data_IF_919456630238
#
_entry.id   IF_919456630238
#
_cell.length_a   1.000
_cell.length_b   1.000
_cell.length_c   1.000
_cell.angle_alpha   90.00
_cell.angle_beta   90.00
_cell.angle_gamma   90.00
#
_symmetry.space_group_name_H-M   'P 1'
#
loop_
_entity.id
_entity.type
_entity.pdbx_description
1 polymer ?
#
# COMPACT_ATOMS: atom_id res chain seq x y z
N UNK A 1 -6.38 -20.54 -96.17
CA UNK A 1 -6.13 -21.53 -96.89
C UNK A 1 -6.30 -22.94 -96.32
N UNK A 2 -7.17 -23.40 -96.85
CA UNK A 2 -7.53 -25.26 -96.46
C UNK A 2 -6.51 -25.89 -96.76
N UNK A 3 -5.98 -26.85 -95.31
CA UNK A 3 -4.86 -27.12 -95.82
C UNK A 3 -5.26 -28.90 -96.21
N UNK A 4 -5.99 -29.08 -96.64
CA UNK A 4 -7.05 -29.92 -97.45
C UNK A 4 -6.65 -29.81 -99.21
N UNK A 5 -6.63 -28.57 -99.53
CA UNK A 5 -6.80 -27.98 -101.02
C UNK A 5 -5.75 -28.55 -101.46
N UNK A 6 -5.54 -29.64 -102.14
CA UNK A 6 -4.49 -29.73 -102.88
C UNK A 6 -4.26 -29.49 -104.21
N UNK A 7 -5.17 -29.31 -104.49
CA UNK A 7 -5.70 -28.24 -106.26
C UNK A 7 -4.48 -27.51 -106.76
N UNK A 8 -3.24 -26.83 -106.33
CA UNK A 8 -2.34 -26.03 -105.90
C UNK A 8 -0.80 -27.45 -105.86
N UNK A 9 -1.30 -28.00 -105.86
CA UNK A 9 0.19 -28.98 -105.63
C UNK A 9 0.49 -29.22 -107.10
N UNK A 10 1.92 -28.94 -107.39
CA UNK A 10 2.55 -28.97 -108.50
C UNK A 10 2.53 -30.29 -109.11
N UNK A 11 2.08 -31.37 -109.51
CA UNK A 11 2.65 -32.62 -110.03
C UNK A 11 2.91 -33.32 -111.54
N UNK A 12 3.19 -32.10 -112.07
CA UNK A 12 3.76 -31.89 -113.56
C UNK A 12 4.57 -33.22 -114.24
N UNK A 13 5.65 -33.59 -113.30
CA UNK A 13 6.47 -34.28 -113.73
C UNK A 13 6.50 -35.59 -113.05
N UNK A 14 4.97 -36.16 -112.17
CA UNK A 14 5.20 -37.61 -111.72
C UNK A 14 4.06 -38.22 -112.87
N UNK A 15 4.79 -39.42 -112.80
CA UNK A 15 3.26 -40.87 -113.42
C UNK A 15 2.08 -40.36 -112.52
N UNK A 16 0.88 -41.21 -112.91
CA UNK A 16 -0.01 -41.20 -112.23
C UNK A 16 -0.25 -41.57 -110.91
N UNK A 17 0.83 -42.65 -111.19
CA UNK A 17 0.98 -43.70 -109.64
C UNK A 17 1.67 -42.67 -108.49
N UNK A 18 2.88 -42.17 -109.25
CA UNK A 18 3.46 -41.30 -108.11
C UNK A 18 2.21 -39.98 -107.47
N UNK A 19 1.59 -39.89 -108.12
CA UNK A 19 0.85 -38.45 -108.27
C UNK A 19 -0.21 -38.98 -106.82
N UNK A 20 -0.91 -40.36 -106.92
CA UNK A 20 -1.90 -40.49 -106.01
C UNK A 20 -0.84 -41.15 -104.91
N UNK A 21 0.28 -41.90 -104.63
CA UNK A 21 1.05 -42.05 -103.38
C UNK A 21 1.52 -40.64 -102.88
N UNK A 22 1.59 -39.42 -103.17
CA UNK A 22 1.86 -38.66 -103.32
C UNK A 22 1.35 -37.49 -102.51
N UNK A 23 -0.13 -37.16 -103.06
CA UNK A 23 -1.30 -37.41 -102.52
C UNK A 23 -1.98 -37.65 -101.24
N UNK A 24 -1.16 -39.02 -101.31
CA UNK A 24 -1.99 -40.01 -100.33
C UNK A 24 -1.10 -39.25 -98.73
N UNK A 25 0.38 -38.79 -99.29
CA UNK A 25 1.03 -39.01 -97.85
C UNK A 25 0.75 -37.45 -97.49
N UNK A 26 0.57 -36.45 -98.25
CA UNK A 26 0.18 -35.07 -98.56
C UNK A 26 -0.79 -34.79 -96.87
N UNK A 27 -2.27 -35.97 -97.57
CA UNK A 27 -3.15 -36.14 -96.96
C UNK A 27 -2.93 -36.43 -95.07
N UNK A 28 -2.21 -37.44 -95.63
CA UNK A 28 -1.92 -38.00 -93.97
C UNK A 28 -1.08 -37.64 -93.13
N UNK A 29 -0.15 -36.28 -93.96
CA UNK A 29 0.44 -35.49 -93.11
C UNK A 29 -0.24 -33.97 -92.65
N UNK A 30 -0.98 -33.57 -93.16
CA UNK A 30 -2.18 -32.66 -92.98
C UNK A 30 -3.09 -33.14 -91.89
N UNK A 31 -3.68 -34.53 -92.09
CA UNK A 31 -4.23 -34.80 -90.47
C UNK A 31 -3.15 -34.57 -89.05
N UNK A 32 -1.81 -35.49 -89.54
CA UNK A 32 -0.51 -35.26 -88.47
C UNK A 32 -1.13 -34.05 -87.88
N UNK A 33 -0.51 -32.73 -88.36
CA UNK A 33 -0.80 -31.47 -88.51
C UNK A 33 -1.90 -31.40 -87.73
N UNK A 34 -3.37 -31.69 -88.09
CA UNK A 34 -4.26 -31.24 -87.59
C UNK A 34 -4.59 -31.61 -86.24
N UNK A 35 -3.88 -32.83 -85.49
CA UNK A 35 -3.87 -34.11 -84.77
C UNK A 35 -3.21 -33.07 -83.69
N UNK A 36 -1.57 -32.66 -84.03
CA UNK A 36 -0.89 -32.06 -83.66
C UNK A 36 -1.22 -30.43 -82.80
N UNK A 37 -1.92 -30.04 -83.69
CA UNK A 37 -2.41 -28.37 -83.47
C UNK A 37 -3.50 -28.41 -82.30
N UNK A 38 -4.24 -29.20 -82.18
CA UNK A 38 -5.16 -29.91 -81.99
C UNK A 38 -5.30 -30.00 -80.24
N UNK A 39 -4.29 -31.11 -80.28
CA UNK A 39 -3.74 -31.76 -78.93
C UNK A 39 -2.83 -30.02 -77.97
N UNK A 40 -2.20 -29.74 -79.09
CA UNK A 40 -1.22 -28.01 -78.59
C UNK A 40 -2.49 -26.97 -78.18
N UNK A 41 -3.51 -26.72 -78.56
CA UNK A 41 -4.75 -25.74 -78.10
C UNK A 41 -4.97 -26.66 -76.93
N UNK A 42 -5.21 -27.72 -76.53
CA UNK A 42 -6.19 -28.30 -75.20
C UNK A 42 -5.18 -28.07 -74.31
N UNK A 43 -3.51 -28.82 -74.62
CA UNK A 43 -2.37 -27.99 -73.68
C UNK A 43 -2.47 -26.77 -72.99
N UNK A 44 -2.32 -25.98 -74.16
CA UNK A 44 -2.57 -24.66 -73.40
C UNK A 44 -3.80 -23.84 -72.97
N UNK A 45 -5.05 -23.97 -73.21
CA UNK A 45 -6.38 -24.50 -72.76
C UNK A 45 -6.38 -24.56 -70.96
N UNK A 46 -5.77 -25.82 -70.85
CA UNK A 46 -5.60 -26.13 -69.52
C UNK A 46 -4.31 -25.27 -68.83
N UNK A 47 -3.13 -25.40 -69.30
CA UNK A 47 -2.28 -24.28 -68.69
C UNK A 47 -2.96 -23.43 -68.51
N UNK A 48 -3.69 -22.47 -68.93
CA UNK A 48 -4.07 -20.97 -68.69
C UNK A 48 -5.18 -21.28 -67.98
N UNK A 49 -5.80 -22.50 -67.93
CA UNK A 49 -7.41 -22.67 -66.79
C UNK A 49 -6.47 -22.74 -65.18
N UNK A 50 -5.54 -23.71 -65.25
CA UNK A 50 -4.37 -24.06 -63.85
C UNK A 50 -3.77 -22.58 -63.73
N UNK A 51 -3.67 -21.75 -64.62
CA UNK A 51 -2.51 -20.57 -64.37
C UNK A 51 -4.08 -19.62 -63.54
N UNK A 52 -5.54 -19.42 -64.51
CA UNK A 52 -6.19 -18.78 -63.87
C UNK A 52 -6.53 -18.94 -62.12
N UNK A 53 -6.66 -20.24 -62.03
CA UNK A 53 -6.79 -20.72 -60.60
C UNK A 53 -5.99 -20.92 -59.72
N UNK A 54 -4.94 -20.44 -59.85
CA UNK A 54 -3.79 -20.34 -59.04
C UNK A 54 -3.25 -18.88 -59.11
N UNK A 55 -3.50 -17.71 -59.53
CA UNK A 55 -3.54 -16.35 -59.90
C UNK A 55 -4.90 -16.12 -58.72
N UNK A 56 -6.01 -16.80 -58.63
CA UNK A 56 -7.19 -16.44 -57.95
C UNK A 56 -6.82 -17.19 -56.51
N UNK A 57 -6.48 -17.96 -56.01
CA UNK A 57 -5.70 -18.56 -54.74
C UNK A 57 -4.76 -17.50 -54.63
N UNK A 58 -3.71 -17.09 -55.22
CA UNK A 58 -2.82 -16.13 -54.81
C UNK A 58 -3.17 -14.96 -54.32
N UNK A 59 -4.41 -14.38 -55.01
CA UNK A 59 -5.20 -13.17 -54.52
C UNK A 59 -6.07 -13.30 -53.45
N UNK A 60 -6.71 -14.19 -53.16
CA UNK A 60 -7.38 -15.01 -51.62
C UNK A 60 -6.16 -14.99 -50.56
N UNK A 61 -4.89 -15.46 -50.64
CA UNK A 61 -4.04 -15.91 -50.19
C UNK A 61 -3.38 -14.05 -49.51
N UNK A 62 -3.50 -13.15 -50.59
CA UNK A 62 -2.88 -11.76 -49.87
C UNK A 62 -3.90 -10.89 -49.03
N UNK A 63 -5.15 -11.39 -49.71
CA UNK A 63 -6.11 -10.63 -49.11
C UNK A 63 -6.20 -11.20 -47.17
N UNK A 64 -6.20 -12.70 -47.42
CA UNK A 64 -6.08 -12.99 -45.45
C UNK A 64 -4.81 -12.31 -45.36
N UNK A 65 -3.57 -12.52 -46.02
CA UNK A 65 -2.87 -11.78 -45.14
C UNK A 65 -2.83 -10.59 -44.77
N UNK A 66 -3.26 -9.49 -45.70
CA UNK A 66 -3.49 -8.26 -45.00
C UNK A 66 -4.62 -8.11 -43.72
N UNK A 67 -5.38 -9.13 -43.65
CA UNK A 67 -6.37 -9.22 -42.69
C UNK A 67 -5.67 -9.44 -41.54
N UNK A 68 -4.69 -10.60 -41.62
CA UNK A 68 -4.05 -11.10 -40.52
C UNK A 68 -3.31 -10.36 -40.12
N UNK A 69 -2.25 -9.04 -40.57
CA UNK A 69 -1.18 -8.29 -40.21
C UNK A 69 -2.14 -6.97 -39.56
N UNK A 70 -2.65 -6.42 -40.43
CA UNK A 70 -4.20 -5.44 -39.89
C UNK A 70 -4.67 -6.30 -37.95
N UNK A 71 -4.90 -7.54 -37.89
CA UNK A 71 -5.58 -8.43 -36.29
C UNK A 71 -4.54 -8.19 -35.19
N UNK A 72 -3.10 -8.55 -36.00
CA UNK A 72 -1.75 -8.30 -35.26
C UNK A 72 -1.52 -7.33 -34.94
N UNK A 73 -1.83 -6.35 -35.07
CA UNK A 73 -1.21 -4.66 -34.99
C UNK A 73 -2.67 -4.21 -33.76
N UNK A 74 -3.46 -4.32 -34.67
CA UNK A 74 -4.58 -4.21 -33.34
C UNK A 74 -4.98 -4.55 -32.47
N UNK A 75 -4.34 -6.05 -32.18
CA UNK A 75 -4.08 -6.95 -30.54
C UNK A 75 -2.58 -6.10 -29.78
N UNK A 76 -1.34 -5.55 -30.77
CA UNK A 76 -0.85 -5.21 -30.20
C UNK A 76 -0.85 -3.77 -29.58
N UNK A 77 -1.69 -3.11 -30.06
CA UNK A 77 -1.76 -2.05 -29.65
C UNK A 77 -2.78 -2.03 -28.30
N UNK A 78 -3.90 -3.32 -28.36
CA UNK A 78 -4.57 -3.16 -27.57
C UNK A 78 -3.86 -3.96 -26.42
N UNK A 79 -2.68 -4.74 -26.62
CA UNK A 79 -1.82 -5.13 -25.37
C UNK A 79 -1.21 -3.91 -24.96
N UNK A 80 -0.82 -3.06 -25.33
CA UNK A 80 -0.27 -1.71 -25.15
C UNK A 80 -0.77 -0.77 -23.74
N UNK A 81 -1.92 -0.76 -24.81
CA UNK A 81 -3.02 0.41 -23.50
C UNK A 81 -3.38 -0.47 -22.62
N UNK A 82 -3.78 -1.86 -22.49
CA UNK A 82 -3.84 -2.65 -21.00
C UNK A 82 -3.19 -2.59 -20.10
N UNK A 83 -1.40 -3.31 -20.47
CA UNK A 83 0.01 -2.55 -19.95
C UNK A 83 -0.56 -1.12 -19.19
N UNK A 84 -0.70 -0.12 -19.85
CA UNK A 84 -0.06 1.26 -19.39
C UNK A 84 -0.96 1.81 -18.62
N UNK A 85 -2.19 1.11 -18.45
CA UNK A 85 -3.70 0.93 -17.65
C UNK A 85 -3.30 0.29 -16.29
N UNK A 86 -2.52 -1.04 -16.52
CA UNK A 86 -2.57 -1.72 -15.50
C UNK A 86 -1.31 -1.22 -15.11
N UNK A 87 -0.33 -0.43 -15.21
CA UNK A 87 0.90 0.21 -14.95
C UNK A 87 0.94 1.49 -13.89
N UNK A 88 -0.43 2.09 -14.51
CA UNK A 88 -0.94 3.59 -13.51
C UNK A 88 -1.24 3.22 -12.30
N UNK A 89 -2.53 1.67 -12.50
CA UNK A 89 -3.04 1.61 -11.70
C UNK A 89 -2.08 0.41 -10.20
N UNK A 90 -1.39 0.11 -10.42
CA UNK A 90 -0.47 -0.54 -9.75
C UNK A 90 0.45 0.89 -8.97
N UNK A 91 0.97 1.72 -9.54
CA UNK A 91 1.74 3.14 -9.29
C UNK A 91 0.60 3.32 -8.22
N UNK A 92 -0.90 3.49 -8.55
CA UNK A 92 -1.77 4.05 -7.59
C UNK A 92 -2.08 3.47 -6.25
N UNK A 93 -1.84 2.05 -6.71
CA UNK A 93 -1.84 1.26 -5.10
C UNK A 93 -0.64 1.16 -4.52
N UNK A 94 0.67 1.13 -4.74
CA UNK A 94 1.89 1.31 -4.21
C UNK A 94 1.57 2.87 -3.80
N UNK A 95 1.57 3.84 -3.99
CA UNK A 95 1.15 4.98 -3.19
C UNK A 95 0.74 4.86 -2.27
N UNK A 96 -0.80 4.18 -2.02
CA UNK A 96 -1.81 4.33 -1.12
C UNK A 96 -1.53 3.25 -0.45
N UNK A 97 -0.93 2.19 -0.67
CA UNK A 97 -0.31 1.49 0.71
C UNK A 97 0.81 2.31 1.74
N UNK A 98 2.22 2.75 0.93
CA UNK A 98 3.04 3.81 1.92
C UNK A 98 2.38 4.62 2.31
N UNK A 99 0.90 5.69 2.04
CA UNK A 99 0.60 6.30 2.72
C UNK A 99 -0.04 5.86 3.92
N UNK A 100 -0.76 4.55 3.85
CA UNK A 100 -1.75 3.89 4.91
C UNK A 100 -0.89 3.39 5.86
N UNK A 101 0.62 2.78 5.18
CA UNK A 101 1.94 2.43 6.11
C UNK A 101 2.17 3.39 7.20
N UNK A 102 2.73 4.37 6.72
CA UNK A 102 2.51 5.62 7.15
C UNK A 102 1.61 5.63 8.34
N UNK A 103 0.24 6.15 8.41
CA UNK A 103 -0.69 6.33 9.17
C UNK A 103 -0.64 5.46 10.20
N UNK A 104 -0.52 4.05 9.48
CA UNK A 104 -0.57 2.60 10.87
C UNK A 104 0.72 3.08 11.64
N UNK A 105 1.74 3.67 11.52
CA UNK A 105 3.21 3.82 11.94
C UNK A 105 2.98 4.84 12.84
N UNK A 106 2.04 5.77 12.79
CA UNK A 106 1.53 7.35 13.61
C UNK A 106 0.70 6.55 14.50
N UNK A 107 -0.53 6.07 13.98
CA UNK A 107 -1.08 5.43 15.32
C UNK A 107 -1.07 4.50 16.20
N UNK A 108 0.42 3.88 16.08
CA UNK A 108 0.98 2.91 16.93
C UNK A 108 1.89 3.97 17.74
N UNK A 109 2.44 4.54 17.10
CA UNK A 109 3.37 5.74 18.08
C UNK A 109 2.11 6.99 19.18
N UNK A 110 1.07 6.60 18.58
CA UNK A 110 -0.02 7.81 19.59
C UNK A 110 -0.48 6.46 20.44
N UNK A 111 -0.74 5.25 20.08
CA UNK A 111 -1.48 4.56 21.09
C UNK A 111 -0.47 3.94 21.74
N UNK A 112 0.29 3.56 21.72
CA UNK A 112 2.00 3.33 22.77
C UNK A 112 2.23 4.12 23.91
N UNK A 113 2.06 5.74 23.19
CA UNK A 113 1.85 7.05 24.33
C UNK A 113 0.77 7.09 24.84
N UNK A 114 0.01 6.58 24.53
CA UNK A 114 -1.45 6.27 25.87
C UNK A 114 -1.29 5.73 26.75
N UNK A 115 -0.69 4.50 26.20
CA UNK A 115 -0.84 3.24 26.98
C UNK A 115 0.16 3.55 28.52
N UNK A 116 1.14 4.58 28.02
CA UNK A 116 2.01 4.88 29.11
C UNK A 116 2.06 5.84 29.71
N UNK A 117 0.37 6.95 29.31
CA UNK A 117 0.11 7.49 30.22
C UNK A 117 -0.52 7.10 30.96
N UNK A 118 -1.67 6.07 31.24
CA UNK A 118 -2.55 5.01 31.22
C UNK A 118 -1.55 4.84 32.58
N UNK A 119 -0.95 3.93 31.89
CA UNK A 119 -0.18 3.33 32.95
C UNK A 119 0.86 4.23 34.55
N UNK A 120 1.57 5.08 33.96
CA UNK A 120 1.77 5.99 35.00
C UNK A 120 0.66 6.74 36.11
N UNK A 121 -0.22 6.89 35.08
CA UNK A 121 -1.59 7.44 36.03
C UNK A 121 -1.89 6.27 37.20
N UNK A 122 -1.91 5.02 36.76
CA UNK A 122 -2.27 4.10 37.63
C UNK A 122 -1.20 3.63 38.70
N UNK A 123 0.23 4.42 38.84
CA UNK A 123 1.28 3.77 39.02
C UNK A 123 1.54 4.77 40.32
N UNK A 124 1.15 6.22 40.29
CA UNK A 124 1.17 7.39 40.76
C UNK A 124 -0.18 7.08 41.81
N UNK A 125 -1.59 6.50 41.53
CA UNK A 125 -2.39 6.06 42.55
C UNK A 125 -2.25 5.12 43.26
N UNK A 126 -1.18 4.11 42.75
CA UNK A 126 -0.67 3.21 43.63
C UNK A 126 0.18 3.58 44.87
N UNK A 127 0.99 4.17 44.43
CA UNK A 127 1.99 4.45 45.06
C UNK A 127 1.80 5.92 46.29
N UNK A 128 1.03 6.88 46.09
CA UNK A 128 0.07 7.50 46.67
C UNK A 128 -0.85 6.26 47.84
N UNK A 129 -1.88 5.40 47.38
CA UNK A 129 -2.83 4.62 48.45
C UNK A 129 -1.47 3.86 49.20
N UNK A 130 -0.60 3.78 49.22
CA UNK A 130 0.66 3.25 49.53
C UNK A 130 1.41 3.73 51.08
N UNK A 131 1.58 5.09 50.37
CA UNK A 131 1.88 6.38 51.68
C UNK A 131 1.30 6.53 52.55
N UNK A 132 0.07 6.36 51.99
CA UNK A 132 -1.31 6.91 52.64
C UNK A 132 -1.82 5.37 53.66
N UNK A 133 -1.65 4.60 53.42
CA UNK A 133 -1.66 3.21 54.24
C UNK A 133 -1.14 2.96 54.94
N UNK A 134 0.59 3.39 54.87
CA UNK A 134 1.72 3.08 55.63
C UNK A 134 1.96 4.55 56.68
N UNK A 135 1.35 5.57 56.28
CA UNK A 135 0.84 6.43 57.46
C UNK A 135 2.53 7.12 57.11
N UNK A 136 3.46 7.12 56.31
CA UNK A 136 4.35 7.91 55.85
C UNK A 136 4.29 9.47 55.80
N UNK A 137 5.01 9.86 56.61
CA UNK A 137 4.72 11.29 56.59
C UNK A 137 5.84 12.10 55.88
N UNK A 138 6.50 12.67 55.00
CA UNK A 138 7.06 13.70 54.13
C UNK A 138 7.36 15.05 54.79
N UNK A 139 8.70 15.15 54.85
CA UNK A 139 8.71 16.82 55.75
C UNK A 139 8.90 17.55 54.66
N UNK A 140 8.55 17.53 53.31
CA UNK A 140 8.12 18.43 52.07
C UNK A 140 7.91 17.64 50.90
N UNK A 141 6.88 18.47 50.10
CA UNK A 141 6.38 18.57 48.76
C UNK A 141 7.74 18.37 48.07
N UNK A 142 8.50 18.53 48.05
CA UNK A 142 9.94 18.30 46.77
C UNK A 142 10.05 16.85 47.88
N UNK A 143 10.55 16.37 49.07
CA UNK A 143 10.70 15.08 49.53
C UNK A 143 9.83 13.87 48.85
N UNK A 144 8.68 14.34 48.96
CA UNK A 144 7.25 13.44 48.46
C UNK A 144 7.77 13.39 46.84
N UNK A 145 7.75 14.45 46.33
CA UNK A 145 8.22 14.69 44.30
C UNK A 145 9.24 13.87 44.00
N UNK A 146 10.65 13.68 45.21
CA UNK A 146 11.41 12.91 44.82
C UNK A 146 11.48 11.64 44.91
N UNK A 147 10.64 10.90 46.24
CA UNK A 147 10.14 9.73 46.42
C UNK A 147 9.05 9.38 45.18
N UNK A 148 8.48 9.50 44.77
CA UNK A 148 7.27 9.37 43.84
C UNK A 148 8.02 8.99 42.59
N UNK A 149 9.26 10.20 42.26
CA UNK A 149 9.84 9.95 41.06
C UNK A 149 10.89 8.72 40.99
N UNK A 150 11.00 8.28 42.08
CA UNK A 150 12.40 7.44 41.87
C UNK A 150 11.57 5.72 41.47
N UNK A 151 10.19 5.93 41.85
CA UNK A 151 9.20 5.00 42.24
C UNK A 151 8.92 5.01 40.66
N UNK A 152 8.58 5.89 39.75
CA UNK A 152 8.44 5.92 38.24
C UNK A 152 9.37 6.22 37.62
N UNK A 153 10.52 5.98 37.24
CA UNK A 153 12.01 5.98 37.13
C UNK A 153 11.49 4.70 35.81
N UNK A 154 11.94 5.22 34.30
CA UNK A 154 11.76 4.67 33.38
C UNK A 154 13.13 4.16 32.71
N UNK A 155 13.53 3.04 31.95
CA UNK A 155 14.20 3.00 31.30
C UNK A 155 13.62 2.38 30.12
N UNK A 156 13.98 3.23 28.67
CA UNK A 156 13.23 2.97 27.59
C UNK A 156 11.51 3.25 27.67
N UNK A 157 11.02 2.43 26.98
CA UNK A 157 9.00 2.75 27.28
C UNK A 157 8.67 2.06 28.18
N UNK A 158 8.92 1.38 29.93
CA UNK A 158 8.93 0.94 30.38
C UNK A 158 9.47 1.53 31.87
N UNK A 159 8.66 1.04 33.53
CA UNK A 159 9.24 1.26 34.30
C UNK A 159 10.30 0.81 35.04
N UNK A 160 11.25 1.06 35.46
CA UNK A 160 12.57 0.38 36.15
C UNK A 160 11.81 -0.12 37.14
N UNK A 161 10.93 -0.34 37.84
CA UNK A 161 10.55 -0.77 39.09
C UNK A 161 9.47 -1.39 38.25
N UNK A 162 9.31 -3.00 39.28
CA UNK A 162 7.69 -3.77 38.87
C UNK A 162 6.66 -2.98 39.95
N UNK A 163 5.77 -3.73 40.44
CA UNK A 163 4.39 -3.29 41.39
C UNK A 163 5.57 -3.59 43.05
N UNK A 164 6.01 -4.84 42.92
CA UNK A 164 6.04 -5.57 44.19
C UNK A 164 7.65 -4.93 44.63
N UNK A 165 8.39 -4.54 43.56
CA UNK A 165 9.38 -3.77 43.98
C UNK A 165 8.75 -1.91 44.02
N UNK A 166 7.85 -1.95 44.16
CA UNK A 166 7.56 -0.26 44.37
C UNK A 166 6.65 -0.54 45.70
N UNK A 167 5.88 -2.13 46.28
CA UNK A 167 5.53 -1.72 47.15
C UNK A 167 6.81 -2.28 48.60
N UNK A 168 7.59 -3.27 48.42
CA UNK A 168 8.89 -3.38 48.95
C UNK A 168 9.53 -1.92 49.01
N UNK A 169 9.82 -0.99 48.17
CA UNK A 169 10.58 -0.09 48.42
C UNK A 169 9.67 0.97 49.26
N UNK A 170 8.37 1.32 49.20
CA UNK A 170 7.69 2.10 50.03
C UNK A 170 7.73 1.09 51.54
N UNK A 171 7.25 0.36 51.60
CA UNK A 171 7.93 -0.11 52.53
C UNK A 171 8.53 0.07 53.75
N UNK A 172 10.10 -0.34 52.91
CA UNK A 172 11.39 0.10 53.36
C UNK A 172 11.72 1.27 54.56
N UNK A 173 11.13 2.02 52.88
CA UNK A 173 10.99 3.57 53.51
C UNK A 173 10.02 4.20 54.83
N UNK A 174 8.93 3.33 54.53
CA UNK A 174 8.27 3.81 56.15
C UNK A 174 9.04 3.09 57.39
N UNK A 175 10.30 1.77 56.85
CA UNK A 175 10.42 0.90 57.99
C UNK A 175 12.02 2.11 58.57
N UNK A 176 12.51 2.96 57.78
CA UNK A 176 13.40 3.51 58.22
C UNK A 176 13.20 4.66 58.52
N UNK A 177 11.64 5.37 58.38
CA UNK A 177 11.31 6.48 59.11
C UNK A 177 10.82 5.86 60.63
N UNK A 178 10.54 4.73 60.93
CA UNK A 178 10.10 4.48 61.93
C UNK A 178 11.01 4.55 62.97
N UNK A 179 12.17 3.98 62.55
CA UNK A 179 13.82 4.17 63.36
C UNK A 179 14.26 5.44 63.69
N UNK A 180 14.01 6.15 62.88
CA UNK A 180 14.43 7.54 63.82
C UNK A 180 13.99 7.67 64.77
N UNK A 181 14.31 8.30 65.78
CA UNK A 181 13.61 8.40 67.14
C UNK A 181 13.04 9.95 66.14
N UNK A 182 11.80 10.47 66.97
CA UNK A 182 11.62 11.96 66.26
C UNK A 182 12.34 12.90 66.77
N UNK A 183 13.26 13.43 66.01
CA UNK A 183 14.12 14.59 66.65
C UNK A 183 13.55 15.87 67.02
N UNK A 184 13.34 15.55 68.69
CA UNK A 184 12.78 17.04 68.99
C UNK A 184 13.22 18.26 67.95
N UNK A 185 11.70 19.01 67.49
CA UNK A 185 12.30 20.44 67.06
C UNK A 185 13.10 20.61 67.74
N UNK A 186 14.04 21.03 67.67
CA UNK A 186 14.88 22.47 68.87
C UNK A 186 14.62 23.95 68.03
N UNK A 187 14.36 24.73 69.45
CA UNK A 187 13.47 25.66 69.37
C UNK A 187 13.54 26.67 67.85
N UNK A 188 12.92 26.43 67.19
CA UNK A 188 12.65 27.02 66.28
C UNK A 188 12.47 29.12 66.16
N UNK A 189 12.38 29.71 65.72
CA UNK A 189 11.85 31.27 65.62
C UNK A 189 10.80 31.23 65.92
N UNK A 190 10.14 31.78 67.21
CA UNK A 190 8.76 32.41 67.57
C UNK A 190 8.29 33.24 66.48
N UNK A 191 7.75 32.73 65.63
CA UNK A 191 7.01 33.69 64.31
C UNK A 191 5.86 33.64 64.97
N UNK A 192 5.85 35.31 65.80
CA UNK A 192 4.70 36.01 65.74
C UNK A 192 4.11 36.22 64.20
N UNK A 193 3.40 35.86 63.80
CA UNK A 193 2.78 36.42 62.55
C UNK A 193 1.52 35.71 61.84
N UNK A 194 0.78 36.16 61.67
CA UNK A 194 -0.85 35.90 61.53
C UNK A 194 -1.50 35.49 60.52
N UNK A 195 -1.11 33.94 60.40
CA UNK A 195 -0.97 32.88 59.33
C UNK A 195 -2.67 32.22 59.73
N UNK A 196 -3.29 32.39 60.74
CA UNK A 196 -4.43 31.93 61.03
C UNK A 196 -5.48 31.52 60.78
N UNK A 197 -6.20 32.79 60.08
CA UNK A 197 -7.86 32.47 59.94
C UNK A 197 -8.12 31.51 58.32
N UNK A 198 -6.78 31.64 57.34
CA UNK A 198 -7.15 31.14 56.29
C UNK A 198 -6.95 29.34 56.37
N UNK A 199 -5.99 28.60 57.24
CA UNK A 199 -5.92 27.67 57.14
C UNK A 199 -7.00 26.91 58.00
N UNK A 200 -7.41 27.33 58.95
CA UNK A 200 -8.54 27.43 59.81
C UNK A 200 -10.02 26.74 58.90
N UNK A 201 -10.12 27.93 58.28
CA UNK A 201 -10.64 27.68 56.73
C UNK A 201 -11.13 26.68 56.02
N UNK A 202 -10.02 26.23 55.12
CA UNK A 202 -9.89 25.11 54.57
C UNK A 202 -10.10 24.00 55.68
N UNK A 203 -9.92 23.97 56.60
CA UNK A 203 -9.83 22.91 57.33
C UNK A 203 -11.53 22.81 57.83
N UNK A 204 -12.29 23.66 57.86
CA UNK A 204 -13.09 23.63 58.27
C UNK A 204 -14.60 23.31 56.66
N UNK A 205 -13.87 23.67 55.14
CA UNK A 205 -14.68 23.09 54.27
C UNK A 205 -14.44 21.57 53.74
N UNK A 206 -12.90 21.42 54.53
CA UNK A 206 -12.79 19.73 53.88
C UNK A 206 -12.79 18.75 54.74
N UNK A 207 -14.02 19.29 56.32
CA UNK A 207 -14.47 18.66 57.64
C UNK A 207 -15.74 18.47 56.69
N UNK A 208 -16.48 18.50 55.50
CA UNK A 208 -17.94 18.36 55.17
C UNK A 208 -17.71 17.31 54.22
N UNK A 209 -18.96 16.20 54.86
CA UNK A 209 -18.57 15.16 53.98
C UNK A 209 -18.96 15.18 52.63
N UNK A 210 -19.74 16.14 52.31
CA UNK A 210 -19.97 16.53 50.66
C UNK A 210 -19.76 18.21 50.55
N UNK A 211 -18.32 18.15 49.31
CA UNK A 211 -18.14 19.52 49.09
C UNK A 211 -19.50 20.14 47.97
N UNK A 212 -20.22 21.27 48.05
CA UNK A 212 -20.49 21.83 47.25
C UNK A 212 -19.72 22.27 46.39
N UNK A 213 -20.75 22.88 45.34
CA UNK A 213 -19.83 23.62 44.02
C UNK A 213 -19.65 25.10 44.80
N UNK A 214 -20.18 25.37 45.37
CA UNK A 214 -19.88 26.46 46.13
C UNK A 214 -18.39 26.33 47.19
N UNK A 215 -18.49 25.42 47.70
CA UNK A 215 -17.22 25.02 48.68
C UNK A 215 -15.97 24.83 47.83
N UNK A 216 -16.00 24.06 46.85
CA UNK A 216 -15.14 23.97 45.80
C UNK A 216 -14.23 24.88 45.16
N UNK A 217 -15.33 26.34 44.67
CA UNK A 217 -15.32 27.66 44.32
C UNK A 217 -14.13 28.55 45.33
N UNK A 218 -14.18 28.27 46.54
CA UNK A 218 -14.04 29.29 48.11
C UNK A 218 -12.67 28.39 48.03
N UNK A 219 -12.86 27.04 47.99
CA UNK A 219 -11.11 26.62 48.51
C UNK A 219 -10.12 27.01 47.39
N UNK A 220 -10.36 26.71 45.93
CA UNK A 220 -9.51 27.07 44.66
C UNK A 220 -9.54 29.05 44.96
N UNK A 221 -10.03 29.55 45.94
CA UNK A 221 -9.92 31.35 46.11
C UNK A 221 -8.82 31.14 47.13
N UNK A 222 -9.13 30.33 48.02
CA UNK A 222 -7.90 30.33 49.60
C UNK A 222 -6.83 29.92 48.81
N UNK A 223 -6.79 29.36 47.91
CA UNK A 223 -5.61 28.17 47.51
C UNK A 223 -4.37 29.65 46.94
N UNK A 224 -5.34 30.35 45.79
CA UNK A 224 -5.01 31.83 45.41
C UNK A 224 -4.84 32.59 46.34
N UNK A 225 -4.85 32.82 47.30
CA UNK A 225 -4.47 33.88 48.47
C UNK A 225 -3.55 33.40 49.24
N UNK A 226 -3.39 32.10 49.86
CA UNK A 226 -2.19 31.50 50.20
C UNK A 226 -0.63 31.47 49.29
N UNK A 227 -1.04 31.21 47.74
CA UNK A 227 0.14 31.37 46.94
C UNK A 227 0.29 32.98 47.16
N UNK A 228 -0.16 33.74 46.83
CA UNK A 228 -0.17 35.76 47.16
C UNK A 228 0.78 35.77 48.44
N UNK A 229 -0.14 35.09 49.05
CA UNK A 229 0.93 35.69 50.72
C UNK A 229 2.15 35.55 50.38
N UNK A 230 2.42 33.96 50.38
CA UNK A 230 3.90 33.05 50.03
C UNK A 230 4.49 33.92 48.91
N UNK A 231 4.42 34.44 47.78
CA UNK A 231 4.90 35.26 46.78
C UNK A 231 5.21 36.82 47.63
N UNK A 232 4.32 37.07 48.63
CA UNK A 232 4.80 38.66 49.70
C UNK A 232 5.53 38.21 50.40
N UNK A 233 5.79 37.06 50.97
CA UNK A 233 6.89 36.95 51.79
C UNK A 233 6.61 37.39 53.44
N UNK A 234 5.38 36.81 53.68
CA UNK A 234 5.09 37.25 55.06
C UNK A 234 4.99 36.13 55.55
#
# INVERSE_FOLDING_TARGET
PDPDDLSKVNTSKFSDEQKDDYIEKLKDENARRRIATKKEKDRITKQETVQTEANAKLEDLKTKLADYEKKEKDRTDAEKSAMEKLSTQIADIEKSVSEKDTEIQKLKKESAGKDLKIEKSNRERMADRLVHSLSIEFTSEYERAGFLGELMEKDGDEFKLNDEEVILKVQKFSETRKKEPPKTPGPGPKNKGSEVPLVEEVKQLMSKSDLTLEDRKRLKEIQSEMIKERAQGV
#
